data_IF_126908240934
#
_entry.id   IF_126908240934
#
_cell.length_a   1.000
_cell.length_b   1.000
_cell.length_c   1.000
_cell.angle_alpha   90.00
_cell.angle_beta   90.00
_cell.angle_gamma   90.00
#
_symmetry.space_group_name_H-M   'P 1'
#
loop_
_entity.id
_entity.type
_entity.pdbx_description
1 polymer ?
#
# COMPACT_ATOMS: atom_id res chain seq x y z
N UNK A 1 -1.94 18.11 9.59
CA UNK A 1 -1.57 16.55 8.73
C UNK A 1 -1.44 17.22 7.10
N UNK A 2 0.25 17.18 6.91
CA UNK A 2 0.06 17.29 5.61
C UNK A 2 -0.35 16.45 4.76
N UNK A 3 -0.95 16.52 3.35
CA UNK A 3 -1.78 15.77 2.48
C UNK A 3 -0.74 14.84 2.04
N UNK A 4 -1.44 14.19 1.63
CA UNK A 4 -0.41 13.33 1.04
C UNK A 4 -1.29 12.30 -0.28
N UNK A 5 -1.42 11.89 -1.57
CA UNK A 5 -2.72 11.25 -2.65
C UNK A 5 -1.77 10.03 -2.78
N UNK A 6 -2.26 8.72 -2.51
CA UNK A 6 -2.30 7.81 -3.20
C UNK A 6 -2.60 7.85 -4.45
N UNK A 7 -1.99 7.12 -5.81
CA UNK A 7 -2.03 6.90 -6.96
C UNK A 7 -1.84 5.44 -7.29
N UNK A 8 -2.63 5.28 -7.77
CA UNK A 8 -2.90 3.67 -8.74
C UNK A 8 -2.98 4.18 -9.83
N UNK A 9 -1.58 4.25 -11.22
CA UNK A 9 -2.21 4.13 -12.55
C UNK A 9 -1.68 3.08 -13.28
N UNK A 10 -2.66 2.59 -14.30
CA UNK A 10 -3.01 1.64 -15.15
C UNK A 10 -2.43 2.58 -16.85
N UNK A 11 -0.96 2.09 -17.50
CA UNK A 11 -0.62 2.74 -18.47
C UNK A 11 -1.67 2.17 -20.01
N UNK A 12 -1.71 2.84 -20.75
CA UNK A 12 -2.66 3.19 -22.14
C UNK A 12 -1.94 1.63 -22.76
N UNK A 13 -0.46 1.91 -22.73
CA UNK A 13 0.78 0.36 -23.64
C UNK A 13 1.17 -0.16 -22.54
N UNK A 14 1.46 -1.38 -22.59
CA UNK A 14 2.23 -2.11 -21.88
C UNK A 14 3.86 -1.50 -21.72
N UNK A 15 3.90 -1.14 -23.57
CA UNK A 15 5.56 -0.56 -23.68
C UNK A 15 6.16 0.78 -22.89
N UNK A 16 5.01 1.54 -21.78
CA UNK A 16 5.31 2.41 -21.17
C UNK A 16 6.25 1.88 -19.51
N UNK A 17 7.04 2.53 -19.71
CA UNK A 17 8.09 2.09 -18.29
C UNK A 17 7.91 3.05 -17.25
N UNK A 18 7.63 2.03 -16.18
CA UNK A 18 6.84 3.00 -15.08
C UNK A 18 8.27 3.20 -14.46
N UNK A 19 9.34 3.09 -14.27
CA UNK A 19 10.41 3.50 -14.13
C UNK A 19 11.37 4.86 -14.73
N UNK A 20 10.66 4.92 -16.02
CA UNK A 20 11.32 6.03 -16.83
C UNK A 20 10.14 6.81 -16.18
N UNK A 21 8.54 6.63 -16.55
CA UNK A 21 7.70 7.50 -15.60
C UNK A 21 8.01 8.17 -14.59
N UNK A 22 8.46 7.43 -13.41
CA UNK A 22 8.80 7.90 -12.20
C UNK A 22 9.96 8.90 -11.96
N UNK A 23 11.40 8.60 -13.04
CA UNK A 23 12.31 9.46 -13.25
C UNK A 23 11.63 11.08 -14.00
N UNK A 24 11.07 10.78 -14.55
CA UNK A 24 11.02 11.98 -15.72
C UNK A 24 9.40 12.87 -14.03
N UNK A 25 8.70 11.94 -13.25
CA UNK A 25 8.34 12.97 -12.21
C UNK A 25 9.06 13.19 -11.16
N UNK A 26 9.97 13.00 -11.02
CA UNK A 26 11.25 13.42 -10.27
C UNK A 26 11.88 14.87 -10.98
N UNK A 27 11.66 15.10 -11.87
CA UNK A 27 12.29 16.28 -12.30
C UNK A 27 11.10 17.65 -12.41
N UNK A 28 9.80 17.42 -11.99
CA UNK A 28 9.01 18.36 -11.65
C UNK A 28 9.00 18.91 -10.26
N UNK A 29 9.60 20.21 -9.97
CA UNK A 29 9.44 20.56 -8.65
C UNK A 29 8.16 20.62 -7.87
N UNK A 30 7.28 20.63 -8.79
CA UNK A 30 6.09 21.17 -7.86
C UNK A 30 5.54 20.11 -7.07
N UNK A 31 5.53 18.58 -7.21
CA UNK A 31 5.64 17.37 -6.67
C UNK A 31 6.72 16.66 -6.35
N UNK A 32 6.62 16.16 -5.04
CA UNK A 32 7.29 15.21 -4.70
C UNK A 32 7.18 13.32 -4.33
N UNK A 33 7.61 12.95 -5.07
CA UNK A 33 7.61 11.35 -5.22
C UNK A 33 7.63 11.14 -3.58
N UNK A 34 7.03 10.44 -2.53
CA UNK A 34 7.34 9.88 -1.48
C UNK A 34 7.33 8.51 -1.40
N UNK A 35 6.94 7.88 -2.24
CA UNK A 35 6.64 6.72 -2.38
C UNK A 35 6.70 6.36 -4.17
N UNK A 36 7.30 5.00 -4.56
CA UNK A 36 7.09 5.16 -5.54
C UNK A 36 7.46 3.64 -6.40
N UNK A 37 6.42 2.36 -6.75
CA UNK A 37 6.40 0.95 -6.38
C UNK A 37 5.74 0.34 -7.85
N UNK A 38 5.89 -0.84 -7.88
CA UNK A 38 5.43 -1.66 -8.91
C UNK A 38 4.39 -2.81 -8.14
N UNK A 39 2.54 -2.54 -8.35
CA UNK A 39 1.68 -3.32 -8.00
C UNK A 39 2.14 -5.19 -8.56
N UNK A 40 1.83 -5.85 -7.12
CA UNK A 40 2.18 -7.38 -7.71
C UNK A 40 1.26 -8.01 -7.62
N UNK A 41 0.63 -8.19 -5.96
CA UNK A 41 -0.41 -8.93 -6.35
C UNK A 41 -1.71 -8.36 -5.39
N UNK A 42 -3.06 -8.70 -5.20
CA UNK A 42 -3.54 -7.81 -4.49
C UNK A 42 -3.89 -9.43 -3.38
N UNK A 43 -3.38 -9.17 -1.97
CA UNK A 43 -3.64 -10.34 -1.10
C UNK A 43 -5.04 -10.08 -0.83
N UNK A 44 -5.80 -9.00 -0.55
CA UNK A 44 -7.15 -9.06 -0.09
C UNK A 44 -8.04 -7.83 -0.46
N UNK A 45 -9.20 -8.49 -1.29
CA UNK A 45 -9.69 -7.81 -1.96
C UNK A 45 -11.04 -7.19 -1.48
N UNK A 46 -11.27 -5.97 -2.00
CA UNK A 46 -12.59 -5.04 -1.49
C UNK A 46 -13.73 -5.42 -1.77
N UNK A 47 -14.62 -6.00 -1.26
CA UNK A 47 -15.91 -6.34 -1.42
C UNK A 47 -17.14 -5.59 -1.52
N UNK A 48 -17.21 -4.08 -0.33
CA UNK A 48 -17.84 -2.94 -0.52
C UNK A 48 -17.77 -1.67 -0.98
N UNK A 49 -16.17 -1.38 -0.78
CA UNK A 49 -15.73 -0.10 -0.74
C UNK A 49 -14.66 0.16 -2.39
N UNK A 50 -15.55 0.52 -3.43
CA UNK A 50 -14.80 0.89 -4.69
C UNK A 50 -14.36 -0.18 -5.10
N UNK A 51 -14.45 -1.50 -5.26
CA UNK A 51 -13.96 -3.37 -5.62
C UNK A 51 -13.89 -3.17 -7.07
N UNK A 52 -15.12 -2.48 -8.10
CA UNK A 52 -15.10 -1.98 -9.39
C UNK A 52 -13.73 -1.68 -9.65
N UNK A 53 -13.53 -0.29 -9.43
CA UNK A 53 -12.53 0.38 -10.15
C UNK A 53 -10.83 -0.06 -9.41
N UNK A 54 -10.72 -0.89 -8.32
CA UNK A 54 -9.53 -1.31 -7.58
C UNK A 54 -9.44 -2.62 -8.09
N UNK A 55 -10.35 -3.29 -8.78
CA UNK A 55 -10.07 -4.86 -8.96
C UNK A 55 -9.99 -5.24 -10.78
N UNK A 56 -10.47 -4.37 -11.69
CA UNK A 56 -10.84 -3.98 -12.75
C UNK A 56 -9.68 -4.08 -13.23
N UNK A 57 -8.59 -3.35 -12.91
CA UNK A 57 -7.19 -2.54 -13.92
C UNK A 57 -6.23 -3.42 -13.53
N UNK A 58 -4.90 -3.65 -14.05
CA UNK A 58 -3.82 -4.32 -13.86
C UNK A 58 -3.11 -2.56 -13.77
N UNK A 59 -2.83 -2.42 -12.44
CA UNK A 59 -2.48 -1.33 -12.32
C UNK A 59 -0.43 -1.28 -12.30
N UNK A 60 -0.20 -0.47 -12.92
CA UNK A 60 1.12 -0.67 -13.24
C UNK A 60 2.55 0.16 -12.70
N UNK A 61 1.39 1.15 -12.10
CA UNK A 61 2.61 2.00 -10.87
C UNK A 61 1.51 2.57 -9.74
N UNK A 62 2.12 2.34 -8.41
CA UNK A 62 1.28 2.73 -6.99
C UNK A 62 2.28 4.03 -7.03
N UNK A 63 1.85 5.50 -6.62
CA UNK A 63 2.52 6.48 -6.12
C UNK A 63 2.19 7.26 -4.83
N UNK A 64 2.66 7.60 -4.01
CA UNK A 64 2.46 8.40 -2.93
C UNK A 64 3.10 9.68 -3.27
N UNK A 65 2.00 10.78 -3.41
CA UNK A 65 3.16 12.06 -3.84
C UNK A 65 2.69 13.37 -2.87
N UNK A 66 3.15 13.96 -2.55
CA UNK A 66 3.04 15.23 -1.84
C UNK A 66 3.27 16.44 -2.60
N UNK A 67 2.20 17.65 -2.61
CA UNK A 67 2.54 18.77 -3.25
C UNK A 67 3.34 19.41 -2.58
N UNK A 68 4.64 20.71 -3.17
CA UNK A 68 5.30 21.00 -2.58
C UNK A 68 5.41 22.45 -2.65
N UNK A 69 4.65 22.73 -3.12
CA UNK A 69 4.34 24.49 -2.93
C UNK A 69 5.12 24.96 -4.59
N UNK A 70 4.39 24.96 -5.62
CA UNK A 70 4.59 25.55 -6.87
C UNK A 70 3.13 25.10 -7.81
N UNK A 71 2.46 25.10 -6.94
CA UNK A 71 1.11 24.79 -8.01
C UNK A 71 0.24 26.04 -7.96
N UNK A 72 0.32 26.60 -8.90
CA UNK A 72 -0.71 27.69 -9.62
C UNK A 72 -2.17 27.42 -9.17
N UNK A 73 -2.70 28.54 -8.76
CA UNK A 73 -4.52 28.16 -8.82
C UNK A 73 -4.74 27.76 -10.06
N UNK A 74 -4.98 26.81 -10.61
CA UNK A 74 -5.29 26.33 -12.10
C UNK A 74 -4.83 25.15 -12.17
N UNK A 75 -3.85 24.05 -11.63
CA UNK A 75 -3.86 22.98 -11.89
C UNK A 75 -4.27 21.70 -11.62
N UNK A 76 -5.14 21.05 -12.48
CA UNK A 76 -5.94 19.69 -12.02
C UNK A 76 -5.59 18.50 -11.37
N UNK A 77 -4.37 18.32 -11.60
CA UNK A 77 -3.46 16.99 -10.93
C UNK A 77 -2.00 17.17 -10.56
N UNK A 78 -1.83 16.51 -9.48
CA UNK A 78 -0.19 16.46 -9.02
C UNK A 78 0.60 15.66 -10.37
N UNK A 79 0.21 15.23 -11.79
CA UNK A 79 0.92 14.61 -12.77
C UNK A 79 0.43 15.43 -13.64
N UNK A 80 2.30 16.22 -14.08
CA UNK A 80 2.36 16.62 -15.09
C UNK A 80 1.79 16.71 -16.70
N UNK A 81 0.90 17.39 -17.14
CA UNK A 81 0.44 16.83 -18.25
C UNK A 81 0.78 15.74 -19.59
N UNK A 82 1.93 16.20 -19.62
CA UNK A 82 2.80 15.02 -20.24
C UNK A 82 3.07 13.27 -19.94
N UNK A 83 2.91 13.46 -18.59
CA UNK A 83 2.52 12.45 -17.49
C UNK A 83 1.26 11.74 -17.91
N UNK A 84 0.13 12.78 -18.02
CA UNK A 84 -1.20 12.44 -17.36
C UNK A 84 -1.61 11.68 -19.29
N UNK A 85 -0.88 12.28 -20.26
CA UNK A 85 -1.29 11.21 -21.74
C UNK A 85 -0.76 9.89 -21.89
N UNK A 86 -0.14 9.35 -21.03
CA UNK A 86 0.19 8.16 -20.83
C UNK A 86 -0.83 7.32 -19.85
N UNK A 87 -1.61 7.80 -19.03
CA UNK A 87 -2.39 6.73 -17.93
C UNK A 87 -3.78 6.93 -18.79
N UNK A 88 -4.21 5.60 -18.76
CA UNK A 88 -5.84 4.95 -18.84
C UNK A 88 -6.69 5.28 -18.12
N UNK A 89 -6.35 4.90 -16.84
CA UNK A 89 -6.75 4.93 -15.37
C UNK A 89 -6.24 5.07 -14.31
N UNK A 90 -6.93 5.87 -13.60
CA UNK A 90 -6.21 6.45 -12.01
C UNK A 90 -7.18 5.91 -11.08
N UNK A 91 -6.42 5.56 -10.04
CA UNK A 91 -7.23 5.27 -8.94
C UNK A 91 -6.46 6.45 -7.68
N UNK A 92 -7.09 7.30 -7.18
CA UNK A 92 -6.41 8.24 -6.39
C UNK A 92 -7.48 8.53 -4.65
N UNK A 93 -6.79 8.54 -3.93
CA UNK A 93 -7.03 8.89 -2.88
C UNK A 93 -6.22 9.81 -2.16
N UNK A 94 -7.31 11.12 -1.19
CA UNK A 94 -6.11 11.79 -0.68
C UNK A 94 -6.37 11.63 1.11
N UNK A 95 -5.08 11.51 1.82
CA UNK A 95 -4.73 11.17 3.20
C UNK A 95 -4.25 12.23 3.51
N UNK A 96 -4.70 12.58 5.03
CA UNK A 96 -3.84 13.63 6.18
C UNK A 96 -2.46 12.54 6.38
N UNK A 97 -1.47 12.85 6.65
CA UNK A 97 -0.83 12.19 7.49
C UNK A 97 0.04 12.71 8.16
N UNK A 98 0.33 12.20 9.76
CA UNK A 98 0.77 12.44 10.68
C UNK A 98 2.42 13.56 10.47
N UNK A 99 2.63 15.38 10.70
CA UNK A 99 3.68 15.35 10.25
C UNK A 99 5.15 14.90 10.36
N UNK A 100 5.28 14.33 11.54
CA UNK A 100 6.39 13.95 12.20
C UNK A 100 6.69 12.27 11.44
N UNK A 101 5.63 12.03 11.31
CA UNK A 101 5.65 10.33 10.23
C UNK A 101 6.44 10.43 8.89
N UNK A 102 5.71 11.77 8.76
CA UNK A 102 6.30 12.35 6.83
C UNK A 102 7.55 12.05 7.03
N UNK A 103 7.93 13.45 8.13
CA UNK A 103 9.57 14.23 8.22
C UNK A 103 10.76 12.80 8.34
N UNK A 104 10.03 12.25 8.82
CA UNK A 104 11.25 10.89 9.35
C UNK A 104 10.88 10.12 8.22
N UNK A 105 10.40 10.02 7.57
CA UNK A 105 9.51 9.22 6.28
C UNK A 105 11.37 8.10 5.53
N UNK A 106 12.20 9.67 5.20
CA UNK A 106 13.16 8.91 4.01
C UNK A 106 14.18 7.93 4.38
N UNK A 107 14.30 8.66 5.76
CA UNK A 107 15.44 7.68 6.85
C UNK A 107 15.15 6.87 7.28
N UNK A 108 14.23 6.68 7.88
CA UNK A 108 13.60 5.69 8.49
C UNK A 108 12.92 4.09 7.00
N UNK A 109 12.31 4.66 5.84
CA UNK A 109 12.45 4.14 4.89
C UNK A 109 13.35 3.24 4.86
N UNK A 110 14.65 4.52 4.18
CA UNK A 110 16.02 3.34 3.45
C UNK A 110 17.05 3.00 4.79
N UNK A 111 17.03 2.97 6.19
CA UNK A 111 17.06 2.58 7.17
C UNK A 111 16.12 0.96 6.69
N UNK A 112 15.65 0.79 6.75
CA UNK A 112 14.43 -0.46 6.83
C UNK A 112 14.77 -1.65 5.81
N UNK A 113 14.86 -0.91 4.74
CA UNK A 113 15.50 -1.72 3.12
C UNK A 113 17.61 -1.92 3.17
N UNK A 114 17.67 -1.71 4.08
CA UNK A 114 19.34 -1.73 3.64
C UNK A 114 19.36 -2.73 5.30
N UNK A 115 18.66 -2.92 6.31
CA UNK A 115 18.33 -3.78 7.64
C UNK A 115 18.23 -5.21 7.41
N UNK A 116 19.50 -6.03 7.89
CA UNK A 116 19.49 -7.13 7.64
C UNK A 116 18.19 -7.98 8.14
N UNK A 117 17.54 -8.96 7.42
CA UNK A 117 16.14 -9.64 8.12
C UNK A 117 16.45 -10.31 8.88
N UNK A 118 15.26 -10.48 10.00
CA UNK A 118 15.23 -11.09 10.47
C UNK A 118 15.63 -12.76 10.31
N UNK A 119 15.36 -13.75 11.02
CA UNK A 119 15.12 -15.16 10.41
C UNK A 119 13.96 -15.15 10.61
N UNK A 120 13.19 -16.54 9.42
CA UNK A 120 11.84 -16.88 9.39
C UNK A 120 11.61 -17.45 10.76
N UNK A 121 10.44 -17.63 11.41
CA UNK A 121 10.15 -17.87 12.14
C UNK A 121 10.04 -19.68 12.38
N UNK A 122 9.79 -20.30 10.86
CA UNK A 122 9.13 -21.38 10.65
C UNK A 122 7.98 -21.58 10.64
N UNK A 123 7.02 -20.66 10.53
CA UNK A 123 5.56 -20.93 10.60
C UNK A 123 5.68 -21.49 9.22
N UNK A 124 5.95 -20.72 8.16
CA UNK A 124 5.71 -21.50 6.47
C UNK A 124 5.68 -22.90 6.67
N UNK A 125 6.71 -23.62 7.08
CA UNK A 125 6.96 -24.77 7.08
C UNK A 125 5.57 -25.84 7.18
N UNK A 126 5.00 -24.98 9.07
CA UNK A 126 3.88 -26.21 9.66
C UNK A 126 2.49 -25.69 8.48
N UNK A 127 2.83 -24.64 7.84
CA UNK A 127 0.81 -24.40 6.86
C UNK A 127 1.22 -24.98 5.89
N UNK A 128 2.36 -25.43 5.26
CA UNK A 128 1.85 -25.97 3.80
C UNK A 128 1.17 -26.89 3.72
N UNK A 129 0.71 -27.37 5.04
CA UNK A 129 -0.29 -29.04 5.05
C UNK A 129 -1.59 -28.39 5.58
N UNK A 130 -1.32 -27.03 5.88
CA UNK A 130 -2.86 -26.78 6.43
C UNK A 130 -3.57 -25.33 6.19
N UNK A 131 -3.00 -25.33 4.50
CA UNK A 131 -3.44 -24.01 4.49
C UNK A 131 -4.91 -24.05 3.83
N UNK A 132 -5.78 -22.56 4.03
CA UNK A 132 -6.95 -22.24 3.89
C UNK A 132 -7.30 -22.01 2.27
N UNK A 133 -8.74 -22.05 2.10
CA UNK A 133 -8.98 -21.78 0.82
C UNK A 133 -8.83 -20.25 0.33
N UNK A 134 -8.79 -19.09 0.81
CA UNK A 134 -8.47 -17.92 0.91
C UNK A 134 -7.92 -17.31 1.53
N UNK A 135 -7.31 -15.78 1.00
CA UNK A 135 -6.73 -15.01 1.92
C UNK A 135 -7.18 -13.91 2.41
N UNK A 136 -8.84 -13.28 2.27
CA UNK A 136 -9.21 -12.36 2.15
C UNK A 136 -9.51 -12.15 4.00
N UNK A 137 -9.41 -12.98 4.90
CA UNK A 137 -9.10 -12.86 6.18
C UNK A 137 -7.44 -13.11 7.00
N UNK A 138 -6.64 -12.60 5.75
CA UNK A 138 -4.96 -12.88 6.17
C UNK A 138 -4.63 -13.92 6.61
N UNK A 139 -5.55 -15.28 6.17
CA UNK A 139 -4.91 -16.57 6.12
C UNK A 139 -3.40 -16.91 5.61
N UNK A 140 -3.26 -17.86 5.21
CA UNK A 140 -2.27 -18.31 4.09
C UNK A 140 -2.59 -18.93 3.08
N UNK A 141 -3.33 -18.71 1.85
CA UNK A 141 -4.16 -19.45 0.74
C UNK A 141 -2.83 -20.29 -0.10
N UNK A 142 -3.33 -21.34 -0.72
CA UNK A 142 -2.41 -21.79 -1.77
C UNK A 142 -2.27 -20.94 -3.09
N UNK A 143 -2.89 -19.80 -3.17
CA UNK A 143 -2.73 -18.68 -4.35
C UNK A 143 -1.89 -18.21 -3.83
N UNK A 144 -1.52 -17.59 -2.46
CA UNK A 144 -0.33 -16.65 -1.83
C UNK A 144 0.86 -17.19 -1.84
N UNK A 145 0.92 -18.88 -1.45
CA UNK A 145 1.58 -19.60 -1.21
C UNK A 145 2.26 -19.58 -2.73
N UNK A 146 1.77 -19.55 -3.88
CA UNK A 146 1.69 -19.84 -4.91
C UNK A 146 2.82 -18.94 -5.50
N UNK A 147 2.00 -17.00 -5.31
CA UNK A 147 2.67 -15.91 -5.61
C UNK A 147 3.94 -15.71 -5.06
N UNK A 148 4.05 -15.96 -3.67
CA UNK A 148 5.32 -15.81 -2.74
C UNK A 148 6.44 -16.59 -3.27
N UNK A 149 6.03 -17.91 -3.31
CA UNK A 149 7.63 -18.43 -4.15
C UNK A 149 7.63 -18.24 -5.83
N UNK A 150 6.53 -17.31 -6.75
CA UNK A 150 6.79 -16.85 -7.46
C UNK A 150 8.03 -15.76 -7.47
N UNK A 151 7.51 -14.57 -6.78
CA UNK A 151 8.22 -13.61 -6.41
C UNK A 151 9.22 -13.37 -5.61
N UNK A 152 9.38 -14.57 -4.75
CA UNK A 152 10.62 -15.30 -4.14
C UNK A 152 11.97 -15.37 -5.10
N UNK A 153 11.72 -15.58 -6.30
CA UNK A 153 12.49 -15.68 -7.71
C UNK A 153 12.40 -14.63 -8.42
N UNK A 154 11.40 -14.08 -8.45
CA UNK A 154 11.63 -12.34 -9.11
C UNK A 154 11.83 -11.36 -8.45
N UNK A 155 11.82 -11.49 -6.84
CA UNK A 155 12.81 -10.31 -6.18
C UNK A 155 12.98 -10.58 -4.42
N UNK A 156 13.95 -11.37 -4.48
CA UNK A 156 14.22 -11.68 -3.04
C UNK A 156 14.19 -10.49 -1.84
N UNK A 157 13.74 -9.32 -1.95
CA UNK A 157 14.16 -7.93 -1.58
C UNK A 157 13.03 -7.43 -0.73
N UNK A 158 13.20 -6.04 0.02
CA UNK A 158 11.83 -5.78 0.47
C UNK A 158 10.83 -5.88 -0.57
N UNK A 159 9.29 -5.81 0.25
CA UNK A 159 8.30 -5.64 -0.19
C UNK A 159 7.07 -4.78 0.69
N UNK A 160 6.20 -4.11 -0.09
CA UNK A 160 5.91 -2.70 0.69
C UNK A 160 4.21 -2.96 0.39
N UNK A 161 3.39 -3.38 1.60
CA UNK A 161 1.94 -3.45 1.42
C UNK A 161 1.20 -2.36 1.86
N UNK A 162 0.26 -2.01 0.49
CA UNK A 162 -0.68 -1.14 0.29
C UNK A 162 -1.68 -1.60 1.19
N UNK A 163 -2.50 -0.50 2.43
CA UNK A 163 -3.75 -0.75 2.80
C UNK A 163 -4.23 0.18 2.79
N UNK A 164 -5.93 -0.23 2.24
CA UNK A 164 -6.96 0.64 2.19
C UNK A 164 -8.00 -0.46 3.65
N UNK A 165 -8.34 0.95 4.30
CA UNK A 165 -9.25 -0.10 5.27
C UNK A 165 -10.04 0.73 5.90
N UNK A 166 -11.60 0.15 5.89
CA UNK A 166 -12.73 0.95 6.50
C UNK A 166 -13.27 0.03 7.67
N UNK A 167 -13.33 0.69 8.38
CA UNK A 167 -14.27 0.37 9.90
C UNK A 167 -15.87 0.43 10.17
N UNK A 168 -15.70 -0.81 10.54
CA UNK A 168 -17.32 -0.68 11.23
C UNK A 168 -17.14 0.66 12.14
N UNK A 169 -18.83 1.06 12.51
CA UNK A 169 -19.19 1.80 13.40
C UNK A 169 -19.70 1.70 14.21
N UNK A 170 -19.80 2.14 15.85
CA UNK A 170 -18.85 3.05 16.31
C UNK A 170 -17.75 2.73 16.72
N UNK A 171 -17.33 1.42 16.77
CA UNK A 171 -16.23 0.78 17.54
C UNK A 171 -15.00 0.74 16.52
N UNK A 172 -15.19 0.38 15.48
CA UNK A 172 -14.13 -0.47 14.48
C UNK A 172 -13.06 0.22 14.38
N UNK A 173 -12.59 1.76 14.56
CA UNK A 173 -11.13 2.62 14.69
C UNK A 173 -11.18 2.22 16.28
N UNK A 174 -11.47 2.09 17.30
CA UNK A 174 -11.01 1.36 18.05
C UNK A 174 -10.40 0.15 18.72
N UNK A 175 -11.15 -0.50 17.71
CA UNK A 175 -10.48 -2.39 17.92
C UNK A 175 -9.42 -2.42 17.18
N UNK A 176 -9.40 -2.00 16.12
CA UNK A 176 -8.19 -1.80 15.45
C UNK A 176 -6.76 -0.38 15.57
N UNK A 177 -7.34 0.46 16.47
CA UNK A 177 -6.27 0.51 17.19
C UNK A 177 -5.59 0.11 18.33
N UNK A 178 -6.45 -1.02 18.82
CA UNK A 178 -5.54 -2.04 19.85
C UNK A 178 -5.12 -3.06 19.45
N UNK A 179 -5.53 -3.45 17.89
CA UNK A 179 -4.53 -4.03 16.81
C UNK A 179 -3.24 -4.05 16.43
N UNK A 180 -3.04 -2.70 16.19
CA UNK A 180 -2.00 -2.09 16.01
C UNK A 180 -1.30 -1.80 17.08
N UNK A 181 -1.81 -1.82 18.47
CA UNK A 181 -0.41 -2.01 19.32
C UNK A 181 -0.07 -3.75 19.36
N UNK A 182 -0.92 -4.31 19.33
CA UNK A 182 -0.46 -6.01 19.46
C UNK A 182 0.34 -6.04 18.32
N UNK A 183 -0.09 -5.74 17.11
CA UNK A 183 0.56 -5.91 15.71
C UNK A 183 2.37 -5.42 15.97
N UNK A 184 2.87 -4.35 16.57
CA UNK A 184 4.17 -4.00 16.74
C UNK A 184 4.81 -5.10 16.59
N UNK A 185 5.03 -5.65 18.27
CA UNK A 185 6.09 -6.60 18.38
C UNK A 185 5.90 -8.08 17.98
N UNK A 186 4.92 -8.36 16.96
CA UNK A 186 4.60 -9.44 16.42
C UNK A 186 5.25 -9.03 14.30
N UNK A 187 5.10 -8.10 14.17
CA UNK A 187 5.36 -7.34 12.76
C UNK A 187 7.11 -7.43 13.24
N UNK A 188 7.59 -6.72 14.14
CA UNK A 188 8.94 -6.39 14.46
C UNK A 188 9.35 -7.67 14.17
N UNK A 189 9.55 -8.69 15.12
CA UNK A 189 10.28 -10.08 14.87
C UNK A 189 10.51 -10.87 13.62
N UNK A 190 9.31 -10.16 12.67
CA UNK A 190 9.61 -10.32 11.55
C UNK A 190 10.34 -9.25 10.49
N UNK A 191 10.35 -8.58 10.88
CA UNK A 191 10.68 -7.33 10.19
C UNK A 191 9.98 -6.43 9.82
N UNK A 192 8.56 -6.66 9.86
CA UNK A 192 7.41 -6.03 9.65
C UNK A 192 7.36 -4.39 10.48
N UNK A 193 7.30 -3.43 9.34
CA UNK A 193 7.06 -1.99 9.85
C UNK A 193 5.94 -1.13 9.20
N UNK A 194 4.80 -0.56 9.96
CA UNK A 194 4.41 0.37 9.38
C UNK A 194 5.06 2.10 9.23
N UNK A 195 5.27 2.04 8.08
CA UNK A 195 6.14 3.62 7.69
C UNK A 195 5.07 4.07 7.70
N UNK A 196 4.25 4.40 6.80
CA UNK A 196 3.62 6.04 6.79
C UNK A 196 1.62 4.72 7.49
N UNK A 197 1.07 5.33 8.01
CA UNK A 197 -0.41 5.64 8.42
C UNK A 197 -0.82 7.22 8.09
N UNK A 198 -2.11 7.42 8.06
CA UNK A 198 -2.70 8.21 7.48
C UNK A 198 -4.44 7.93 7.47
N UNK A 199 -5.03 8.98 7.88
CA UNK A 199 -6.55 8.91 7.76
C UNK A 199 -6.95 9.46 6.11
N UNK A 200 -8.04 9.31 5.51
CA UNK A 200 -8.34 9.10 4.15
C UNK A 200 -9.33 10.53 4.77
N UNK A 201 -9.11 11.90 3.84
CA UNK A 201 -9.38 12.50 4.47
C UNK A 201 -10.33 13.71 3.27
N UNK A 202 -11.45 14.56 3.08
CA UNK A 202 -12.08 15.21 2.49
C UNK A 202 -11.46 15.85 1.03
N UNK A 203 -11.13 16.29 0.30
CA UNK A 203 -10.49 17.01 -0.31
C UNK A 203 -11.24 18.28 -0.39
N UNK A 204 -10.31 19.81 -0.04
CA UNK A 204 -10.47 20.72 0.28
C UNK A 204 -11.74 21.41 -0.99
N UNK A 205 -12.53 22.31 -0.43
CA UNK A 205 -13.59 22.14 -1.31
C UNK A 205 -13.52 23.48 -2.08
N UNK A 206 -14.12 23.57 -3.34
CA UNK A 206 -14.43 24.47 -4.27
C UNK A 206 -13.26 24.23 -5.38
N UNK A 207 -12.40 22.98 -5.47
CA UNK A 207 -11.29 22.65 -6.17
C UNK A 207 -11.89 21.21 -7.26
N UNK A 208 -11.84 21.63 -8.32
CA UNK A 208 -12.25 20.62 -9.48
C UNK A 208 -11.35 20.01 -10.05
N UNK A 209 -10.13 20.19 -9.23
CA UNK A 209 -8.66 19.30 -9.40
C UNK A 209 -8.93 17.83 -8.15
N UNK A 210 -9.68 17.92 -7.24
CA UNK A 210 -9.22 17.16 -6.41
C UNK A 210 -10.88 16.03 -6.30
N UNK A 211 -11.44 15.52 -7.65
CA UNK A 211 -12.46 14.59 -7.29
C UNK A 211 -11.07 13.62 -7.44
N UNK A 212 -11.14 12.91 -6.17
CA UNK A 212 -10.42 11.49 -5.91
C UNK A 212 -11.79 10.35 -6.43
N UNK A 213 -11.01 9.32 -6.40
CA UNK A 213 -11.87 7.86 -7.41
C UNK A 213 -12.91 7.80 -6.29
N UNK A 214 -13.10 8.53 -5.04
CA UNK A 214 -14.26 7.98 -4.41
C UNK A 214 -15.36 8.38 -4.61
N UNK A 215 -15.30 9.11 -5.80
CA UNK A 215 -16.66 9.73 -6.74
C UNK A 215 -17.90 10.54 -5.82
N UNK A 216 -18.72 10.63 -5.91
CA UNK A 216 -19.77 12.22 -5.69
C UNK A 216 -19.14 12.63 -4.68
N UNK A 217 -19.02 14.12 -4.01
CA UNK A 217 -18.40 14.88 -3.43
C UNK A 217 -19.27 15.15 -2.11
N UNK A 218 -20.41 14.47 -2.11
CA UNK A 218 -21.37 14.04 -1.46
C UNK A 218 -21.34 13.16 -0.67
N UNK A 219 -20.81 11.64 -1.01
CA UNK A 219 -20.87 10.39 -0.82
C UNK A 219 -20.28 10.99 0.58
N UNK A 220 -21.42 10.16 1.90
CA UNK A 220 -20.94 9.83 3.37
C UNK A 220 -19.59 9.49 3.67
N UNK A 221 -18.86 9.86 4.52
CA UNK A 221 -17.99 9.67 4.96
C UNK A 221 -17.62 8.30 5.43
N UNK A 222 -19.06 7.95 6.37
CA UNK A 222 -18.71 6.56 6.30
C UNK A 222 -18.78 5.39 5.63
N UNK A 223 -18.95 6.06 3.92
CA UNK A 223 -18.77 4.69 3.34
C UNK A 223 -17.18 5.38 2.50
N UNK A 224 -16.36 5.99 3.02
CA UNK A 224 -15.02 6.09 2.33
C UNK A 224 -14.34 4.51 2.95
N UNK A 225 -13.09 5.00 2.47
CA UNK A 225 -12.24 4.37 3.20
C UNK A 225 -11.94 5.34 4.18
N UNK A 226 -11.28 4.79 5.41
CA UNK A 226 -10.91 5.63 6.55
C UNK A 226 -9.47 5.78 6.89
N UNK A 227 -8.80 4.59 6.78
CA UNK A 227 -7.33 5.00 6.86
C UNK A 227 -7.00 4.07 6.32
N UNK A 228 -5.41 4.76 5.41
CA UNK A 228 -4.49 4.03 4.41
C UNK A 228 -3.08 3.79 5.54
N UNK A 229 -2.19 3.10 4.89
CA UNK A 229 -1.21 2.79 5.47
C UNK A 229 -0.25 2.00 4.59
N UNK A 230 0.82 1.85 4.40
CA UNK A 230 2.35 1.58 4.14
C UNK A 230 3.09 0.97 5.10
N UNK A 231 3.14 -0.22 4.80
CA UNK A 231 3.81 -1.86 5.66
C UNK A 231 5.16 -2.15 4.91
N UNK A 232 6.01 -1.90 5.62
CA UNK A 232 7.50 -2.93 4.84
C UNK A 232 7.55 -4.16 5.31
N UNK A 233 8.10 -5.28 4.69
CA UNK A 233 8.28 -6.28 4.74
C UNK A 233 10.05 -6.24 3.94
N UNK A 234 10.93 -7.40 4.79
CA UNK A 234 12.15 -7.59 4.63
C UNK A 234 12.02 -8.51 3.10
N UNK A 235 10.73 -9.05 2.70
CA UNK A 235 10.31 -10.18 1.54
C UNK A 235 9.12 -10.61 1.75
N UNK A 236 8.78 -10.80 0.37
CA UNK A 236 7.57 -11.52 0.80
C UNK A 236 7.25 -12.19 1.71
N UNK A 237 8.70 -13.50 1.80
CA UNK A 237 8.18 -14.69 2.59
C UNK A 237 8.22 -14.16 4.00
N UNK A 238 9.00 -13.32 4.68
CA UNK A 238 8.83 -12.63 6.00
C UNK A 238 7.42 -12.02 6.41
N UNK A 239 6.54 -11.79 5.33
CA UNK A 239 5.05 -11.08 5.27
C UNK A 239 4.21 -12.28 5.69
N UNK A 240 4.65 -13.44 4.47
CA UNK A 240 3.98 -14.97 4.67
C UNK A 240 4.38 -15.95 5.82
N UNK A 241 4.90 -15.57 6.12
CA UNK A 241 5.31 -16.08 7.63
C UNK A 241 4.92 -15.60 9.20
N UNK A 242 4.83 -14.07 8.63
CA UNK A 242 3.97 -13.29 10.02
C UNK A 242 2.71 -13.92 9.74
N UNK A 243 2.09 -14.19 8.61
CA UNK A 243 0.61 -14.43 8.06
C UNK A 243 -0.05 -16.19 8.46
N UNK A 244 1.38 -16.96 8.41
CA UNK A 244 2.01 -18.48 9.15
C UNK A 244 1.66 -18.35 10.26
N UNK A 245 2.05 -17.51 11.43
CA UNK A 245 2.39 -17.39 12.63
C UNK A 245 1.07 -17.35 13.38
N UNK A 246 0.43 -18.38 14.41
CA UNK A 246 -0.38 -18.47 15.27
C UNK A 246 -0.50 -17.12 16.10
N UNK A 247 0.72 -16.54 16.58
CA UNK A 247 0.74 -15.44 17.55
C UNK A 247 0.22 -14.14 16.69
N UNK A 248 0.15 -14.21 15.79
CA UNK A 248 -0.42 -13.18 14.02
C UNK A 248 -1.91 -13.28 14.22
N UNK A 249 -2.45 -14.83 14.01
CA UNK A 249 -4.00 -15.16 13.70
C UNK A 249 -4.20 -14.85 15.08
N UNK A 250 -3.68 -15.21 16.50
CA UNK A 250 -4.76 -15.15 17.24
C UNK A 250 -5.34 -13.28 17.60
N UNK A 251 -4.74 -12.49 17.22
CA UNK A 251 -4.28 -10.95 17.55
C UNK A 251 -5.22 -10.63 16.06
N UNK A 252 -5.22 -11.31 15.10
CA UNK A 252 -5.86 -10.73 13.77
C UNK A 252 -7.13 -11.42 13.76
N UNK A 253 -7.67 -12.38 14.21
CA UNK A 253 -8.77 -12.83 14.77
C UNK A 253 -9.71 -11.86 15.75
N UNK A 254 -8.93 -11.51 17.36
CA UNK A 254 -9.80 -11.19 18.31
C UNK A 254 -9.60 -9.59 17.61
N UNK A 255 -9.17 -8.42 17.16
CA UNK A 255 -8.91 -7.19 17.10
C UNK A 255 -9.04 -6.88 14.96
N UNK A 256 -8.57 -7.59 14.73
CA UNK A 256 -8.60 -6.69 12.96
C UNK A 256 -9.88 -6.96 12.69
N UNK A 257 -10.11 -8.42 11.97
CA UNK A 257 -11.36 -9.25 11.47
C UNK A 257 -12.87 -8.42 11.95
N UNK A 258 -12.91 -8.28 13.52
CA UNK A 258 -13.71 -7.44 13.99
C UNK A 258 -14.09 -6.23 13.58
N UNK A 259 -13.24 -5.32 13.64
CA UNK A 259 -12.96 -4.09 13.66
C UNK A 259 -13.14 -3.64 12.10
N UNK A 260 -13.11 -4.36 10.85
CA UNK A 260 -12.96 -3.58 9.69
C UNK A 260 -14.52 -4.11 8.81
N UNK A 261 -14.70 -3.79 8.39
CA UNK A 261 -15.99 -3.52 7.77
C UNK A 261 -15.54 -3.84 5.78
N UNK A 262 -14.56 -3.35 5.55
CA UNK A 262 -13.74 -3.34 4.09
C UNK A 262 -12.43 -3.08 4.25
N UNK A 263 -11.32 -3.90 3.28
CA UNK A 263 -10.14 -3.96 3.47
C UNK A 263 -9.63 -4.08 2.12
N UNK A 264 -8.83 -3.04 1.62
CA UNK A 264 -7.46 -3.71 0.28
C UNK A 264 -6.65 -4.15 0.66
N UNK A 265 -5.68 -4.92 0.19
CA UNK A 265 -4.29 -5.06 0.81
C UNK A 265 -3.97 -6.13 -0.62
N UNK A 266 -3.30 -4.58 -1.41
CA UNK A 266 -1.88 -4.98 -2.09
C UNK A 266 -0.24 -4.89 -1.89
N UNK A 267 0.21 -5.76 -2.01
CA UNK A 267 1.67 -6.08 -2.48
C UNK A 267 2.49 -5.28 -3.30
N UNK A 268 3.42 -4.70 -3.44
CA UNK A 268 4.21 -4.25 -4.09
C UNK A 268 5.61 -4.16 -3.97
N UNK A 269 6.47 -3.21 -5.12
CA UNK A 269 7.98 -3.58 -4.67
C UNK A 269 8.53 -2.36 -5.65
N UNK A 270 9.13 -1.53 -4.21
CA UNK A 270 9.56 -0.32 -4.88
C UNK A 270 10.71 -0.28 -5.89
N UNK A 271 10.69 0.88 -6.22
CA UNK A 271 11.33 0.77 -7.58
C UNK A 271 13.16 1.00 -7.18
N UNK A 272 13.23 1.94 -6.03
CA UNK A 272 14.72 1.67 -5.59
C UNK A 272 15.43 0.51 -5.33
N UNK A 273 14.36 -0.53 -4.77
CA UNK A 273 15.33 -2.06 -4.62
C UNK A 273 14.95 -2.62 -5.67
N UNK A 274 14.33 -2.48 -6.81
CA UNK A 274 14.45 -3.69 -7.84
C UNK A 274 15.67 -3.54 -8.71
N UNK A 275 16.38 -2.43 -8.48
CA UNK A 275 17.57 -2.29 -9.61
C UNK A 275 18.85 -3.12 -9.56
N UNK A 276 18.69 -3.81 -8.06
CA UNK A 276 20.27 -4.33 -8.06
C UNK A 276 20.59 -5.79 -9.43
N UNK A 277 18.88 -6.68 -9.89
CA UNK A 277 18.98 -7.62 -10.28
C UNK A 277 19.51 -7.28 -11.49
N UNK A 278 20.25 -6.32 -12.12
CA UNK A 278 20.98 -6.43 -13.76
C UNK A 278 22.47 -6.48 -13.37
N UNK A 279 23.39 -6.84 -12.37
CA UNK A 279 24.59 -7.32 -11.89
C UNK A 279 24.80 -8.88 -11.81
N UNK A 280 23.75 -9.89 -12.00
CA UNK A 280 24.19 -11.29 -12.34
C UNK A 280 23.26 -11.53 -13.55
N UNK A 281 23.96 -11.25 -14.72
CA UNK A 281 24.42 -12.29 -15.54
C UNK A 281 25.52 -12.16 -16.60
#
# INVERSE_FOLDING_TARGET
>A
MPALTLHLLAFKDQSYDARAFVAKLHSYPSVKVVVASRPRHVVVQPTLLDANQLLTQKWDLMLLLQPTGGQSQGESSLLPPELQDVILTEYRILAGIPSKLLANFPERDAQLKKQAPPPLTGSLSKIRSQSKESSQSLEVSPELLAFMDRLTLEHDKPVTMLNLLHFHHPDGKKNYFQYGQAFIPIAEKRGGNAKIVGNVVKPPGDSAFLNDSRGSPDRPQQDWWNEISIVHYPSIRHFCDMLAGEDYQAINEKYRLKALRDTFLLCTTEFDVEDDSRAKL
#
